data_IF_374086139307
#
_entry.id   IF_374086139307
#
_cell.length_a   1.000
_cell.length_b   1.000
_cell.length_c   1.000
_cell.angle_alpha   90.00
_cell.angle_beta   90.00
_cell.angle_gamma   90.00
#
_symmetry.space_group_name_H-M   'P 1'
#
loop_
_entity.id
_entity.type
_entity.pdbx_description
1 polymer ?
#
# COMPACT_ATOMS: atom_id res chain seq x y z
N UNK A 1 7.51 -1.54 -7.56
CA UNK A 1 8.35 -0.82 -6.80
C UNK A 1 7.85 0.68 -6.54
N UNK A 2 7.99 1.51 -7.78
CA UNK A 2 7.28 3.22 -7.42
C UNK A 2 6.06 3.10 -6.81
N UNK A 3 4.87 2.34 -7.24
CA UNK A 3 3.25 2.61 -7.44
C UNK A 3 3.41 2.24 -5.43
N UNK A 4 4.38 1.16 -4.60
CA UNK A 4 4.28 1.04 -3.80
C UNK A 4 4.85 2.13 -2.23
N UNK A 5 5.91 3.23 -2.77
CA UNK A 5 6.42 4.35 -2.36
C UNK A 5 5.62 5.54 -2.44
N UNK A 6 5.05 5.31 -3.51
CA UNK A 6 3.37 6.29 -3.62
C UNK A 6 2.64 6.31 -2.93
N UNK A 7 1.99 4.85 -2.55
CA UNK A 7 1.19 4.53 -1.83
C UNK A 7 1.28 4.72 -0.41
N UNK A 8 2.55 4.87 0.15
CA UNK A 8 3.05 5.29 1.50
C UNK A 8 2.55 6.61 1.26
N UNK A 9 2.98 7.55 0.85
CA UNK A 9 3.45 8.99 0.20
C UNK A 9 1.58 9.69 0.82
N UNK A 10 0.98 8.94 -0.30
CA UNK A 10 -0.62 8.75 -0.30
C UNK A 10 -1.38 8.32 0.67
N UNK A 11 -0.78 7.52 2.01
CA UNK A 11 -1.34 6.92 3.18
C UNK A 11 -1.39 7.91 3.71
N UNK A 12 -0.11 8.94 4.10
CA UNK A 12 0.21 10.18 4.81
C UNK A 12 -0.74 11.24 4.52
N UNK A 13 -1.25 11.75 3.34
CA UNK A 13 -2.02 12.58 2.24
C UNK A 13 -3.34 12.27 2.91
N UNK A 14 -4.40 12.36 3.27
CA UNK A 14 -6.09 12.27 3.67
C UNK A 14 -6.26 12.81 2.54
N UNK A 15 -6.52 12.84 1.32
CA UNK A 15 -7.35 12.83 -0.23
C UNK A 15 -8.69 12.80 -0.11
N UNK A 16 -9.76 13.71 0.01
CA UNK A 16 -11.17 13.46 -0.64
C UNK A 16 -11.28 12.72 -1.91
N UNK A 17 -12.05 11.85 -1.94
CA UNK A 17 -12.42 11.01 -2.54
C UNK A 17 -12.86 11.83 -4.33
N UNK A 18 -12.92 12.57 -4.56
CA UNK A 18 -13.50 13.60 -5.21
C UNK A 18 -12.24 14.86 -5.96
N UNK A 19 -11.02 14.55 -4.86
CA UNK A 19 -9.95 15.38 -5.57
C UNK A 19 -8.97 14.68 -6.94
N UNK A 20 -8.70 14.94 -7.57
CA UNK A 20 -7.65 14.70 -8.68
C UNK A 20 -6.92 13.50 -8.11
N UNK A 21 -5.85 13.55 -6.97
CA UNK A 21 -5.12 12.78 -6.08
C UNK A 21 -6.03 11.28 -5.32
N UNK A 22 -7.41 11.42 -4.98
CA UNK A 22 -8.12 10.92 -5.08
C UNK A 22 -8.43 9.46 -5.92
N UNK A 23 -8.78 10.00 -7.21
CA UNK A 23 -9.13 9.17 -8.40
C UNK A 23 -7.69 8.39 -8.45
N UNK A 24 -6.24 8.86 -8.85
CA UNK A 24 -4.85 8.11 -9.15
C UNK A 24 -4.92 7.40 -7.88
N UNK A 25 -4.99 7.65 -6.34
CA UNK A 25 -5.42 6.66 -5.46
C UNK A 25 -6.29 5.59 -6.20
N UNK A 26 -7.12 5.23 -5.90
CA UNK A 26 -7.97 4.75 -6.45
C UNK A 26 -7.68 3.85 -7.68
N UNK A 27 -7.27 4.38 -8.10
CA UNK A 27 -6.82 3.45 -9.54
C UNK A 27 -5.43 2.67 -9.23
N UNK A 28 -5.03 3.00 -8.73
CA UNK A 28 -3.23 2.42 -7.99
C UNK A 28 -4.02 1.46 -7.12
N UNK A 29 -4.83 1.21 -6.13
CA UNK A 29 -5.45 0.40 -5.52
C UNK A 29 -6.48 -0.71 -6.30
N UNK A 30 -6.53 -0.42 -7.26
CA UNK A 30 -7.73 -1.44 -8.18
C UNK A 30 -6.33 -2.54 -8.19
N UNK A 31 -5.18 -1.85 -8.59
CA UNK A 31 -3.88 -2.92 -8.91
C UNK A 31 -3.14 -3.42 -8.11
N UNK A 32 -3.29 -2.68 -6.87
CA UNK A 32 -2.30 -2.88 -5.58
C UNK A 32 -3.40 -3.64 -4.24
N UNK A 33 -4.46 -3.42 -4.44
CA UNK A 33 -5.63 -4.33 -3.37
C UNK A 33 -5.76 -5.44 -3.75
N UNK A 34 -5.96 -6.45 -4.95
CA UNK A 34 -5.82 -8.00 -5.08
C UNK A 34 -4.34 -8.35 -4.49
N UNK A 35 -3.65 -7.94 -4.40
CA UNK A 35 -2.42 -8.13 -3.84
C UNK A 35 -2.16 -7.61 -2.06
N UNK A 36 -2.62 -6.67 -1.83
CA UNK A 36 -2.63 -6.35 -0.55
C UNK A 36 -3.64 -6.60 0.29
N UNK A 37 -5.07 -7.26 -0.13
CA UNK A 37 -6.14 -7.70 0.94
C UNK A 37 -5.87 -9.24 1.27
N UNK A 38 -5.22 -9.92 1.01
CA UNK A 38 -4.91 -11.43 1.55
C UNK A 38 -3.67 -10.88 2.46
N UNK A 39 -2.51 -9.96 2.35
CA UNK A 39 -1.83 -9.48 3.64
C UNK A 39 -2.41 -9.26 4.43
N UNK A 40 -3.48 -8.27 4.44
CA UNK A 40 -4.48 -7.18 5.27
C UNK A 40 -5.16 -8.49 5.86
N UNK A 41 -5.49 -8.98 5.83
CA UNK A 41 -5.99 -10.25 6.70
C UNK A 41 -5.31 -10.79 7.62
N UNK A 42 -3.79 -11.57 6.99
CA UNK A 42 -2.79 -12.02 7.75
C UNK A 42 -2.24 -10.84 9.03
N UNK A 43 -1.91 -9.20 8.44
CA UNK A 43 -1.11 -8.62 9.52
C UNK A 43 -2.18 -7.56 9.05
N UNK A 44 -3.30 -7.08 10.00
CA UNK A 44 -3.94 -5.85 9.80
C UNK A 44 -3.24 -4.96 10.30
N UNK A 45 -3.65 -3.44 10.02
CA UNK A 45 -2.63 -2.51 10.14
C UNK A 45 -2.78 -1.98 10.85
N UNK A 46 -1.85 -1.85 11.53
CA UNK A 46 -1.46 -1.02 12.84
C UNK A 46 -1.81 0.35 13.37
N UNK A 47 -3.28 0.25 13.98
CA UNK A 47 -3.83 1.57 14.25
C UNK A 47 -2.59 2.11 15.67
N UNK A 48 -2.09 2.78 15.04
CA UNK A 48 -1.33 3.94 16.21
C UNK A 48 -2.27 5.06 16.48
N UNK A 49 -2.78 5.54 17.43
CA UNK A 49 -4.12 6.64 17.63
C UNK A 49 -4.86 7.04 16.61
N UNK A 50 -4.49 8.19 15.97
CA UNK A 50 -5.69 8.53 15.44
C UNK A 50 -4.80 8.57 13.44
N UNK A 51 -3.89 7.39 13.69
CA UNK A 51 -3.16 7.49 12.69
C UNK A 51 -3.03 5.40 12.32
N UNK A 52 -3.68 5.49 11.41
CA UNK A 52 -3.71 3.75 10.49
C UNK A 52 -2.37 3.75 9.45
N UNK A 53 -1.59 2.92 10.50
CA UNK A 53 0.17 2.48 9.55
C UNK A 53 -0.50 1.25 8.81
N UNK A 54 -0.20 0.89 7.89
CA UNK A 54 -0.48 0.17 6.40
C UNK A 54 1.58 -0.89 6.42
N UNK A 55 0.76 -1.80 7.39
CA UNK A 55 2.33 -2.44 7.23
C UNK A 55 2.30 -3.38 5.83
N UNK A 56 1.14 -3.88 5.45
CA UNK A 56 1.30 -4.38 4.38
C UNK A 56 1.40 -4.24 3.08
N UNK A 57 1.97 -2.77 2.98
CA UNK A 57 3.00 -2.31 2.18
C UNK A 57 4.03 -2.48 2.40
N UNK A 58 4.85 -2.27 3.48
CA UNK A 58 6.15 -3.07 4.11
C UNK A 58 6.23 -3.92 3.48
N UNK A 59 5.43 -4.90 4.04
CA UNK A 59 5.70 -6.50 3.63
C UNK A 59 5.87 -6.77 2.58
N UNK A 60 4.89 -6.56 1.60
CA UNK A 60 4.90 -6.42 -0.33
C UNK A 60 6.13 -6.38 -0.62
N UNK A 61 6.71 -4.90 -0.25
CA UNK A 61 8.19 -4.65 -0.64
C UNK A 61 9.23 -5.32 -0.42
N UNK A 62 9.32 -5.96 0.71
CA UNK A 62 10.15 -6.92 1.55
C UNK A 62 9.76 -8.49 0.75
N UNK A 63 8.58 -8.50 0.46
CA UNK A 63 8.57 -9.70 -0.65
C UNK A 63 8.61 -9.34 -1.87
N UNK A 64 8.27 -8.60 -2.68
CA UNK A 64 9.23 -8.48 -3.71
C UNK A 64 10.65 -8.09 -4.08
N UNK A 65 11.73 -7.57 -3.08
CA UNK A 65 12.41 -7.42 -3.06
C UNK A 65 13.07 -9.17 -2.99
N UNK A 66 12.57 -9.72 -1.99
CA UNK A 66 13.13 -11.26 -2.01
C UNK A 66 12.87 -11.83 -3.31
N UNK A 67 11.76 -12.01 -3.85
CA UNK A 67 11.14 -12.51 -4.83
C UNK A 67 12.90 -12.22 -6.36
N UNK A 68 12.52 -11.20 -6.47
CA UNK A 68 13.40 -10.33 -7.81
C UNK A 68 15.09 -11.21 -6.94
N UNK A 69 15.68 -10.75 -5.54
CA UNK A 69 16.86 -11.37 -5.70
C UNK A 69 16.96 -13.15 -5.63
N UNK A 70 15.91 -13.39 -6.09
CA UNK A 70 15.72 -15.57 -5.98
C UNK A 70 15.72 -15.37 -7.23
N UNK A 71 14.84 -14.56 -8.28
CA UNK A 71 14.97 -14.51 -10.03
C UNK A 71 16.22 -14.56 -10.54
N UNK A 72 16.99 -13.91 -9.60
CA UNK A 72 18.25 -13.08 -10.09
C UNK A 72 19.54 -13.53 -9.67
#
# INVERSE_FOLDING_TARGET
MFALIIRIILDWVQVPAGHPVGRIRSGLASVTDPLLLPLRRLIPPLRLGAVALDVSVIVLLVALRILYGALA
#
